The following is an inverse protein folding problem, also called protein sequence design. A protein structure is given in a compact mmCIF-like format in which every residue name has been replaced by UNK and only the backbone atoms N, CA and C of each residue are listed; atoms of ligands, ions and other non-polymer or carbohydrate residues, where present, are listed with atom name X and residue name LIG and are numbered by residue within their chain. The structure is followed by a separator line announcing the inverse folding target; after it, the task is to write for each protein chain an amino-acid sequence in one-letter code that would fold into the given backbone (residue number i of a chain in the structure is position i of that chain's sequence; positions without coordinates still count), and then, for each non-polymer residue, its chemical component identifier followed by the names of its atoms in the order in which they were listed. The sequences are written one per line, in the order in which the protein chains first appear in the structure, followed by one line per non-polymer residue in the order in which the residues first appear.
data_IF_812101489354
#
_entry.id   IF_812101489354
#
_cell.length_a   1.000
_cell.length_b   1.000
_cell.length_c   1.000
_cell.angle_alpha   90.00
_cell.angle_beta   90.00
_cell.angle_gamma   90.00
#
_symmetry.space_group_name_H-M   'P 1'
#
loop_
_entity.id
_entity.type
_entity.pdbx_description
1 polymer ?
#
# COMPACT_ATOMS: atom_id res chain seq x y z
N UNK A 1 35.64 -5.43 -29.43
CA UNK A 1 34.48 -6.38 -30.30
C UNK A 1 34.37 -6.94 -29.29
N UNK A 2 32.99 -7.00 -28.56
CA UNK A 2 32.11 -8.01 -27.88
C UNK A 2 32.50 -7.86 -26.15
N UNK A 3 31.21 -6.73 -25.50
CA UNK A 3 30.59 -6.75 -24.41
C UNK A 3 30.15 -8.16 -24.14
N UNK A 4 30.14 -8.91 -23.01
CA UNK A 4 29.53 -9.13 -22.24
C UNK A 4 29.26 -9.29 -20.56
N UNK A 5 28.56 -8.76 -20.22
CA UNK A 5 28.20 -8.32 -18.68
C UNK A 5 27.18 -9.46 -18.46
N UNK A 6 27.07 -10.95 -17.55
CA UNK A 6 26.32 -11.41 -17.32
C UNK A 6 25.41 -10.99 -16.33
N UNK A 7 24.58 -10.36 -16.16
CA UNK A 7 23.57 -9.73 -15.23
C UNK A 7 22.64 -10.63 -14.77
N UNK A 8 23.28 -11.23 -13.75
CA UNK A 8 22.29 -12.80 -13.08
C UNK A 8 21.14 -11.42 -12.39
N UNK A 9 20.27 -11.07 -13.26
CA UNK A 9 18.79 -10.85 -12.16
C UNK A 9 18.17 -11.88 -11.75
N UNK A 10 18.66 -11.65 -10.41
CA UNK A 10 17.62 -13.25 -9.23
C UNK A 10 16.51 -12.05 -9.03
N UNK A 11 15.58 -12.40 -9.86
CA UNK A 11 14.01 -12.40 -10.00
C UNK A 11 13.73 -13.19 -8.45
N UNK A 12 14.03 -12.72 -7.15
CA UNK A 12 13.52 -13.10 -6.20
C UNK A 12 12.10 -12.99 -5.94
N UNK A 13 11.26 -13.69 -6.88
CA UNK A 13 9.88 -14.08 -6.43
C UNK A 13 9.62 -14.06 -5.11
N UNK A 14 9.08 -13.00 -4.20
CA UNK A 14 8.52 -12.95 -3.07
C UNK A 14 7.68 -13.63 -2.82
N UNK A 15 7.03 -15.47 -2.76
CA UNK A 15 5.97 -16.12 -2.07
C UNK A 15 4.79 -15.56 -1.05
N UNK A 16 3.92 -15.29 -1.94
CA UNK A 16 2.74 -15.26 -1.21
C UNK A 16 2.45 -15.04 0.45
N UNK A 17 3.53 -14.39 1.02
CA UNK A 17 3.41 -13.85 2.41
C UNK A 17 1.81 -13.49 2.78
N UNK A 18 0.80 -13.83 2.27
CA UNK A 18 -0.21 -13.06 3.23
C UNK A 18 -0.16 -14.07 4.64
N UNK A 19 0.42 -14.52 5.33
CA UNK A 19 0.93 -14.90 6.53
C UNK A 19 1.88 -14.16 7.09
N UNK A 20 1.71 -12.79 6.58
CA UNK A 20 1.77 -11.73 7.86
C UNK A 20 1.08 -11.18 8.98
N UNK A 21 1.54 -11.80 9.98
CA UNK A 21 0.44 -11.36 11.69
C UNK A 21 -0.12 -10.04 11.78
N UNK A 22 1.22 -9.14 11.02
CA UNK A 22 0.54 -7.59 11.12
C UNK A 22 -0.07 -7.28 9.56
N UNK A 23 -0.31 -8.04 8.48
CA UNK A 23 -1.61 -8.22 7.72
C UNK A 23 -2.54 -8.17 8.33
N UNK A 24 -2.80 -9.77 9.06
CA UNK A 24 -3.91 -10.17 9.52
C UNK A 24 -4.48 -8.93 10.53
N UNK A 25 -3.76 -8.81 11.08
CA UNK A 25 -4.05 -7.07 11.78
C UNK A 25 -5.17 -5.86 11.60
N UNK A 26 -4.49 -5.99 10.17
CA UNK A 26 -5.40 -4.72 9.52
C UNK A 26 -6.54 -5.44 8.86
N UNK A 27 -7.02 -6.26 8.44
CA UNK A 27 -8.38 -7.21 8.18
C UNK A 27 -8.86 -7.56 9.28
N UNK A 28 -8.13 -7.88 10.37
CA UNK A 28 -8.94 -8.18 11.58
C UNK A 28 -9.50 -6.75 12.22
N UNK A 29 -9.26 -5.57 11.88
CA UNK A 29 -9.43 -4.36 12.43
C UNK A 29 -10.05 -3.32 11.15
N UNK A 30 -10.07 -3.60 10.53
CA UNK A 30 -10.83 -2.70 9.28
C UNK A 30 -11.46 -3.29 8.26
N UNK A 31 -11.60 -4.68 7.76
CA UNK A 31 -12.46 -5.48 7.00
C UNK A 31 -11.49 -6.48 6.43
N UNK A 32 -11.82 -7.32 5.46
CA UNK A 32 -10.76 -8.31 4.43
C UNK A 32 -10.61 -7.56 3.38
N UNK A 33 -11.21 -5.99 3.24
CA UNK A 33 -11.46 -5.32 1.79
C UNK A 33 -10.71 -4.34 2.48
N UNK A 34 -10.21 -4.38 3.67
CA UNK A 34 -9.02 -3.13 4.16
C UNK A 34 -8.39 -2.22 2.77
N UNK A 35 -7.70 -3.35 2.05
CA UNK A 35 -6.83 -3.06 1.33
C UNK A 35 -7.19 -2.96 -0.45
N UNK A 36 -8.72 -2.98 -0.34
CA UNK A 36 -8.83 -2.86 -1.81
C UNK A 36 -8.90 -1.57 -2.32
N UNK A 37 -8.40 -1.60 -3.73
CA UNK A 37 -8.13 -0.06 -4.45
C UNK A 37 -9.13 0.79 -4.36
N UNK A 38 -8.68 1.83 -3.74
CA UNK A 38 -9.90 3.04 -3.85
C UNK A 38 -9.26 4.06 -4.22
N UNK A 39 -9.87 5.05 -5.21
CA UNK A 39 -9.71 6.69 -5.42
C UNK A 39 -9.99 7.61 -4.63
N UNK A 40 -8.93 8.35 -3.70
CA UNK A 40 -9.78 9.58 -3.32
C UNK A 40 -9.12 10.75 -3.97
N UNK A 41 -10.11 11.87 -4.00
CA UNK A 41 -10.15 13.27 -4.45
C UNK A 41 -9.89 14.11 -3.79
N UNK A 42 -8.26 14.40 -3.93
CA UNK A 42 -8.06 15.32 -2.84
C UNK A 42 -7.52 16.92 -3.93
N UNK A 43 -8.15 17.96 -3.03
CA UNK A 43 -7.90 19.18 -3.57
C UNK A 43 -6.79 19.82 -3.23
N UNK A 44 -5.99 20.02 -4.55
CA UNK A 44 -4.77 20.89 -4.46
C UNK A 44 -4.72 22.13 -4.97
N UNK A 45 -3.59 22.96 -5.14
CA UNK A 45 -3.27 24.56 -5.29
C UNK A 45 -3.64 24.19 -7.35
N UNK A 46 -3.39 22.92 -8.10
CA UNK A 46 -3.69 23.08 -9.50
C UNK A 46 -5.22 22.07 -9.53
N UNK A 47 -5.71 21.96 -8.98
CA UNK A 47 -7.44 21.57 -9.36
C UNK A 47 -7.28 20.05 -8.22
N UNK A 48 -8.24 19.11 -9.00
CA UNK A 48 -8.37 17.68 -8.32
C UNK A 48 -7.69 17.02 -8.48
N UNK A 49 -7.05 16.32 -7.84
CA UNK A 49 -6.22 15.13 -8.20
C UNK A 49 -6.90 13.75 -7.62
N UNK A 50 -6.88 13.13 -8.01
CA UNK A 50 -6.88 11.59 -7.97
C UNK A 50 -5.80 10.58 -7.44
N UNK A 51 -5.92 10.17 -5.90
CA UNK A 51 -5.01 9.10 -5.38
C UNK A 51 -5.51 8.09 -5.52
N UNK A 52 -4.79 6.88 -5.84
CA UNK A 52 -4.99 5.53 -5.49
C UNK A 52 -4.43 5.21 -4.60
N UNK A 53 -5.73 5.00 -2.85
CA UNK A 53 -5.26 4.48 -1.64
C UNK A 53 -5.83 3.04 -1.41
N UNK A 54 -5.47 2.46 -0.18
CA UNK A 54 -6.43 1.48 0.33
C UNK A 54 -7.36 1.72 0.73
N UNK A 55 -8.82 1.36 0.62
CA UNK A 55 -10.06 1.16 1.04
C UNK A 55 -9.72 1.99 2.42
N UNK A 56 -9.50 0.77 3.53
CA UNK A 56 -9.45 1.47 4.84
C UNK A 56 -9.04 3.00 4.79
N UNK A 57 -8.14 3.52 4.15
CA UNK A 57 -7.34 5.40 4.25
C UNK A 57 -9.29 6.01 3.79
N UNK A 58 -10.19 5.50 2.42
CA UNK A 58 -11.09 6.16 2.60
C UNK A 58 -11.66 6.11 3.54
N UNK A 59 -12.13 4.91 4.12
CA UNK A 59 -12.91 5.20 5.00
C UNK A 59 -12.75 5.79 6.71
N UNK A 60 -11.86 6.45 6.91
CA UNK A 60 -11.35 7.23 8.05
C UNK A 60 -11.10 8.74 6.98
N UNK A 61 -11.45 9.25 8.22
CA UNK A 61 -11.41 10.93 8.24
C UNK A 61 -9.94 11.11 8.06
N UNK A 62 -9.53 12.04 8.16
CA UNK A 62 -8.04 13.00 7.37
C UNK A 62 -7.82 12.84 9.06
N UNK A 63 -8.19 13.14 10.23
CA UNK A 63 -7.89 13.35 11.56
C UNK A 63 -7.49 11.86 12.13
N UNK A 64 -8.60 10.92 11.93
CA UNK A 64 -8.46 9.30 12.22
C UNK A 64 -7.31 8.68 11.38
N UNK A 65 -6.69 8.96 10.34
CA UNK A 65 -5.84 8.64 9.84
C UNK A 65 -5.06 8.85 10.10
N UNK A 66 -4.35 9.75 10.23
CA UNK A 66 -3.09 10.94 10.87
C UNK A 66 -3.04 10.70 12.31
N UNK A 67 -4.48 10.14 12.94
CA UNK A 67 -3.84 9.58 14.69
C UNK A 67 -3.03 8.27 14.73
N UNK A 68 -3.32 7.52 13.30
CA UNK A 68 -2.83 5.79 13.33
C UNK A 68 -0.95 6.78 13.78
N UNK A 69 -0.42 5.54 13.84
CA UNK A 69 0.90 5.49 14.36
C UNK A 69 2.10 5.51 12.97
N UNK A 70 2.93 6.53 12.72
CA UNK A 70 3.67 6.02 11.22
C UNK A 70 3.84 5.13 10.82
N UNK A 71 4.49 4.48 11.74
CA UNK A 71 5.33 2.79 11.06
C UNK A 71 3.87 1.95 11.14
N UNK A 72 2.72 2.23 11.25
CA UNK A 72 1.60 1.23 10.98
C UNK A 72 1.05 2.04 9.51
N UNK A 73 1.02 3.56 9.40
CA UNK A 73 0.52 3.91 7.91
C UNK A 73 1.73 3.47 7.03
N UNK A 74 2.55 3.57 7.06
CA UNK A 74 3.68 2.83 5.95
C UNK A 74 3.60 1.60 5.89
N UNK A 75 3.35 0.69 6.87
CA UNK A 75 3.04 -0.64 6.62
C UNK A 75 1.83 -1.08 5.64
N UNK A 76 0.84 -0.33 5.97
CA UNK A 76 -0.44 -0.20 5.02
C UNK A 76 -0.06 -0.20 4.21
N UNK A 77 0.54 1.17 3.65
CA UNK A 77 0.61 1.74 2.13
C UNK A 77 1.83 0.87 1.38
N UNK A 78 3.02 0.25 2.28
CA UNK A 78 3.71 -0.49 1.23
C UNK A 78 2.96 -1.59 0.85
N UNK A 79 2.36 -2.71 2.18
CA UNK A 79 1.47 -3.38 1.35
C UNK A 79 0.25 -3.40 0.58
N UNK A 80 -0.26 -2.25 0.52
CA UNK A 80 -1.29 -1.93 -0.43
C UNK A 80 -0.44 -1.87 -1.82
N UNK A 81 0.67 -0.75 -2.12
CA UNK A 81 1.23 -1.27 -3.53
C UNK A 81 2.09 -2.46 -3.85
N UNK A 82 2.27 -3.18 -3.17
CA UNK A 82 2.84 -4.53 -3.64
C UNK A 82 1.94 -5.64 -4.14
N UNK A 83 0.85 -5.24 -3.81
CA UNK A 83 -0.19 -5.90 -4.55
C UNK A 83 -0.71 -5.73 -5.00
N UNK A 84 -0.64 -4.65 -5.60
CA UNK A 84 -0.71 -4.00 -6.98
C UNK A 84 -0.28 -4.20 -8.28
#
# INVERSE_FOLDING_TARGET
MKTTEKSTSTKESFSNNLNCPRLQQIFDGYGQDALQPKYLTTQTEQGDELELVPKMRLDMTHHEWFTLCLDFRIFVLKSFYEML
#
